data_IF_422372904012
#
_entry.id   IF_422372904012
#
_cell.length_a   1.000
_cell.length_b   1.000
_cell.length_c   1.000
_cell.angle_alpha   90.00
_cell.angle_beta   90.00
_cell.angle_gamma   90.00
#
_symmetry.space_group_name_H-M   'P 1'
#
loop_
_entity.id
_entity.type
_entity.pdbx_description
1 polymer ?
#
# COMPACT_ATOMS: atom_id res chain seq x y z
N UNK A 1 -5.41 4.65 -20.24
CA UNK A 1 -5.35 5.06 -18.80
C UNK A 1 -5.50 6.72 -19.07
N UNK A 2 -6.63 6.80 -18.30
CA UNK A 2 -6.50 8.17 -18.17
C UNK A 2 -5.83 8.74 -17.14
N UNK A 3 -5.42 10.59 -16.86
CA UNK A 3 -4.71 10.59 -16.01
C UNK A 3 -4.54 10.85 -14.41
N UNK A 4 -6.20 10.63 -14.45
CA UNK A 4 -6.52 10.53 -12.61
C UNK A 4 -6.16 8.64 -12.47
N UNK A 5 -6.35 7.76 -13.40
CA UNK A 5 -6.24 6.49 -13.25
C UNK A 5 -4.57 6.19 -12.86
N UNK A 6 -3.77 6.50 -13.87
CA UNK A 6 -2.43 7.22 -14.34
C UNK A 6 -1.67 7.63 -12.84
N UNK A 7 -1.95 8.50 -12.17
CA UNK A 7 -1.45 9.22 -10.98
C UNK A 7 -1.95 8.48 -9.80
N UNK A 8 -2.98 7.86 -9.67
CA UNK A 8 -3.74 6.49 -8.47
C UNK A 8 -2.87 5.74 -8.57
N UNK A 9 -2.10 4.97 -10.11
CA UNK A 9 -1.72 3.71 -9.93
C UNK A 9 -0.57 4.00 -9.40
N UNK A 10 0.28 5.16 -9.91
CA UNK A 10 1.33 5.05 -9.94
C UNK A 10 1.98 5.05 -8.16
N UNK A 11 1.28 5.78 -7.73
CA UNK A 11 1.39 6.42 -6.69
C UNK A 11 0.72 4.98 -5.59
N UNK A 12 -0.01 4.33 -5.77
CA UNK A 12 0.01 2.72 -4.99
C UNK A 12 1.26 1.62 -4.97
N UNK A 13 1.36 1.72 -6.41
CA UNK A 13 2.78 1.10 -6.62
C UNK A 13 4.00 1.60 -6.15
N UNK A 14 4.15 2.77 -5.62
CA UNK A 14 4.99 3.50 -5.02
C UNK A 14 4.96 3.11 -3.47
N UNK A 15 4.09 3.05 -3.34
CA UNK A 15 3.74 2.55 -1.89
C UNK A 15 4.02 1.25 -1.88
N UNK A 16 3.47 0.67 -2.60
CA UNK A 16 4.04 -1.02 -2.10
C UNK A 16 4.93 -1.41 -2.48
N UNK A 17 6.25 -0.96 -3.03
CA UNK A 17 7.74 -0.79 -3.83
C UNK A 17 7.83 -0.25 -2.42
N UNK A 18 7.84 0.54 -1.56
CA UNK A 18 8.25 0.89 -0.37
C UNK A 18 8.04 0.32 1.04
N UNK A 19 6.87 -0.56 1.14
CA UNK A 19 6.73 -2.01 1.70
C UNK A 19 7.50 -2.99 1.23
N UNK A 20 7.43 -3.20 -0.07
CA UNK A 20 8.10 -4.56 -0.19
C UNK A 20 9.82 -4.57 0.20
N UNK A 21 10.62 -3.27 0.26
CA UNK A 21 11.79 -2.87 0.79
C UNK A 21 11.65 -3.45 2.12
N UNK A 22 10.85 -3.06 2.74
CA UNK A 22 11.04 -3.19 4.73
C UNK A 22 10.26 -4.22 5.20
N UNK A 23 9.70 -5.60 4.48
CA UNK A 23 9.30 -6.62 4.94
C UNK A 23 9.79 -7.54 3.67
N UNK A 24 10.53 -7.62 2.77
CA UNK A 24 11.44 -8.79 2.08
C UNK A 24 12.26 -9.36 2.85
N UNK A 25 12.22 -10.65 2.33
CA UNK A 25 12.94 -11.41 3.67
C UNK A 25 14.67 -11.33 3.00
N UNK A 26 14.69 -11.00 1.88
CA UNK A 26 16.25 -10.73 1.39
C UNK A 26 16.76 -9.53 1.58
N UNK A 27 15.86 -8.60 2.58
CA UNK A 27 16.24 -7.28 3.92
C UNK A 27 16.47 -7.60 5.27
N UNK A 28 15.83 -8.62 5.22
CA UNK A 28 16.06 -9.03 6.90
C UNK A 28 17.44 -9.04 7.28
N UNK A 29 17.39 -8.73 8.44
CA UNK A 29 19.05 -7.95 9.12
C UNK A 29 19.66 -6.92 8.79
N UNK A 30 19.14 -6.17 7.77
CA UNK A 30 19.53 -4.71 6.99
C UNK A 30 18.79 -3.53 7.84
N UNK A 31 19.26 -2.71 7.96
CA UNK A 31 18.36 -1.35 8.65
C UNK A 31 17.63 -0.72 7.74
N UNK A 32 16.59 -1.17 7.69
CA UNK A 32 15.80 -1.17 6.84
C UNK A 32 15.02 0.12 6.89
N UNK A 33 15.27 0.85 8.20
CA UNK A 33 14.56 2.09 8.41
C UNK A 33 15.52 3.14 7.46
N UNK A 34 16.83 2.58 7.40
CA UNK A 34 17.70 3.67 6.95
C UNK A 34 17.49 3.69 5.44
N UNK A 35 16.76 2.55 4.39
CA UNK A 35 16.50 2.86 3.46
C UNK A 35 14.91 3.37 3.21
N UNK A 36 14.63 3.93 3.67
CA UNK A 36 13.15 4.23 3.22
C UNK A 36 12.86 5.19 4.60
N UNK A 37 12.09 6.51 3.74
CA UNK A 37 11.96 7.47 4.92
C UNK A 37 10.65 7.09 5.11
N UNK A 38 9.72 6.80 6.25
CA UNK A 38 9.04 6.54 6.54
C UNK A 38 7.52 7.87 6.56
N UNK A 39 8.45 8.89 6.52
CA UNK A 39 7.48 10.06 6.70
C UNK A 39 7.17 10.78 5.22
N UNK A 40 8.23 9.94 4.45
CA UNK A 40 7.50 10.41 2.42
C UNK A 40 6.35 8.97 2.54
N UNK A 41 6.87 8.12 3.28
CA UNK A 41 5.77 7.43 2.94
C UNK A 41 4.38 7.07 2.96
N UNK A 42 4.35 7.98 4.70
CA UNK A 42 3.27 8.34 5.28
C UNK A 42 2.30 9.51 4.33
N UNK A 43 3.32 10.05 3.96
CA UNK A 43 2.85 11.56 2.80
C UNK A 43 2.27 10.63 2.11
N UNK A 44 2.66 9.64 1.46
CA UNK A 44 2.44 9.02 0.12
C UNK A 44 1.11 8.24 0.39
N UNK A 45 0.92 7.59 1.57
CA UNK A 45 -0.60 6.85 2.11
C UNK A 45 -1.78 7.61 2.24
N UNK A 46 -1.03 8.78 2.44
CA UNK A 46 -2.31 10.55 3.16
C UNK A 46 -2.50 10.93 1.60
N UNK A 47 -2.01 10.79 0.32
CA UNK A 47 -1.87 11.17 -0.90
C UNK A 47 -2.88 10.07 -1.51
N UNK A 48 -2.43 9.05 -1.23
CA UNK A 48 -3.20 7.39 -1.96
C UNK A 48 -4.98 8.48 -1.69
N UNK A 49 -5.29 8.59 -0.46
CA UNK A 49 -6.99 8.91 -0.36
C UNK A 49 -7.14 10.56 -0.85
N UNK A 50 -6.54 11.27 -1.40
CA UNK A 50 -6.69 12.10 -2.00
C UNK A 50 -6.54 11.57 -3.51
N UNK A 51 -5.84 11.08 -4.15
CA UNK A 51 -6.00 10.70 -5.35
C UNK A 51 -7.16 9.54 -5.78
N UNK A 52 -7.58 8.89 -4.83
CA UNK A 52 -8.31 8.02 -4.78
C UNK A 52 -9.68 8.68 -5.04
N UNK A 53 -9.94 9.64 -3.98
CA UNK A 53 -11.42 11.06 -4.78
C UNK A 53 -11.40 10.85 -5.88
N UNK A 54 -10.33 11.42 -6.57
CA UNK A 54 -10.58 12.03 -7.99
C UNK A 54 -11.11 10.70 -8.89
N UNK A 55 -10.24 9.40 -8.49
CA UNK A 55 -10.89 8.22 -8.72
C UNK A 55 -12.17 8.11 -9.10
N UNK A 56 -12.80 8.33 -7.66
CA UNK A 56 -14.93 8.46 -7.74
C UNK A 56 -15.06 9.52 -8.47
N UNK A 57 -14.25 10.31 -9.17
CA UNK A 57 -15.19 11.76 -9.64
C UNK A 57 -15.11 11.18 -11.43
N UNK A 58 -13.77 10.70 -11.74
CA UNK A 58 -13.03 10.52 -13.15
C UNK A 58 -12.82 9.51 -13.47
N UNK A 59 -12.35 8.58 -12.20
CA UNK A 59 -11.53 7.39 -13.04
C UNK A 59 -12.43 6.10 -13.43
N UNK A 60 -11.70 5.13 -13.89
CA UNK A 60 -12.09 3.60 -14.19
C UNK A 60 -12.33 2.74 -13.07
N UNK A 61 -14.11 2.91 -12.43
CA UNK A 61 -14.00 2.05 -11.05
C UNK A 61 -13.43 0.44 -11.58
N UNK A 62 -13.86 -0.07 -12.46
CA UNK A 62 -13.56 -1.63 -12.67
C UNK A 62 -11.76 -1.96 -13.23
N UNK A 63 -11.41 -0.85 -13.67
CA UNK A 63 -10.04 -0.93 -13.41
C UNK A 63 -9.25 -0.81 -12.19
N UNK A 64 -9.69 0.14 -11.56
CA UNK A 64 -9.43 0.31 -10.04
C UNK A 64 -9.56 -0.08 -8.98
N UNK A 65 -11.03 -0.76 -9.31
CA UNK A 65 -10.84 -1.93 -8.56
C UNK A 65 -10.29 -2.83 -8.42
N UNK A 66 -9.88 -3.40 -9.74
CA UNK A 66 -8.53 -4.33 -9.74
C UNK A 66 -7.71 -4.01 -9.21
N UNK A 67 -6.91 -2.85 -9.26
CA UNK A 67 -5.91 -2.85 -8.95
C UNK A 67 -5.60 -2.95 -7.24
N UNK A 68 -6.75 -1.90 -6.51
CA UNK A 68 -6.52 -1.94 -5.39
C UNK A 68 -6.93 -3.33 -4.61
N UNK A 69 -8.01 -4.43 -5.26
CA UNK A 69 -7.28 -5.83 -4.89
C UNK A 69 -6.28 -6.57 -4.84
N UNK A 70 -5.54 -6.19 -5.83
CA UNK A 70 -4.16 -6.70 -6.00
C UNK A 70 -2.96 -6.15 -5.07
N UNK A 71 -3.63 -5.11 -4.90
CA UNK A 71 -2.51 -4.42 -3.74
C UNK A 71 -2.68 -5.37 -2.44
N UNK A 72 -4.41 -5.07 -2.01
CA UNK A 72 -4.46 -5.73 -0.83
C UNK A 72 -4.05 -6.99 -0.31
N UNK A 73 -4.21 -7.77 -1.53
CA UNK A 73 -3.67 -9.33 -1.80
C UNK A 73 -1.91 -9.11 -1.41
N UNK A 74 -1.27 -8.20 -1.57
CA UNK A 74 -0.33 -8.22 -1.76
C UNK A 74 0.42 -7.30 -0.27
N UNK A 75 -0.75 -6.52 0.19
CA UNK A 75 -0.78 -6.32 1.69
C UNK A 75 -0.62 -7.27 2.69
N UNK A 76 -1.39 -8.20 2.87
CA UNK A 76 -1.86 -9.37 3.19
C UNK A 76 -0.52 -10.71 3.22
N UNK A 77 -0.25 -10.56 1.98
CA UNK A 77 1.08 -11.27 2.00
C UNK A 77 2.40 -11.00 2.86
N UNK A 78 2.47 -9.48 2.89
CA UNK A 78 3.60 -9.07 3.60
C UNK A 78 2.86 -9.17 5.06
N UNK A 79 2.04 -9.42 5.60
CA UNK A 79 1.64 -9.57 6.94
C UNK A 79 1.95 -10.84 7.32
N UNK A 80 1.66 -11.78 6.53
CA UNK A 80 2.10 -13.69 5.96
C UNK A 80 3.39 -13.81 6.37
N UNK A 81 4.15 -12.80 5.80
CA UNK A 81 5.73 -12.93 6.06
C UNK A 81 5.74 -12.61 7.13
N UNK A 82 5.32 -11.60 7.56
CA UNK A 82 5.83 -10.94 9.21
C UNK A 82 5.59 -12.13 10.07
N UNK A 83 4.53 -12.71 10.39
CA UNK A 83 3.78 -13.65 10.80
C UNK A 83 4.74 -14.73 11.09
N UNK A 84 5.14 -15.40 9.76
CA UNK A 84 5.66 -16.82 9.25
C UNK A 84 7.28 -16.67 10.08
N UNK A 85 8.06 -15.54 9.63
CA UNK A 85 9.46 -15.31 10.18
C UNK A 85 9.72 -14.00 10.79
N UNK A 86 9.07 -13.79 11.68
CA UNK A 86 8.82 -12.40 12.32
C UNK A 86 10.72 -12.36 13.72
N UNK A 87 11.38 -13.52 13.79
CA UNK A 87 12.91 -13.54 13.79
C UNK A 87 13.61 -13.34 12.92
N UNK A 88 13.61 -13.31 11.61
CA UNK A 88 13.99 -12.64 10.10
C UNK A 88 13.67 -11.52 9.35
N UNK A 89 12.39 -11.17 10.33
CA UNK A 89 11.93 -9.72 9.45
C UNK A 89 12.13 -8.82 10.41
N UNK A 90 13.54 -7.38 10.18
CA UNK A 90 13.07 -6.50 10.76
C UNK A 90 12.63 -5.53 11.31
N UNK A 91 11.95 -4.98 11.67
CA UNK A 91 9.80 -3.91 11.61
C UNK A 91 10.03 -3.47 12.90
N UNK A 92 9.75 -1.83 12.50
CA UNK A 92 10.10 -1.33 13.79
C UNK A 92 8.35 -1.09 13.99
N UNK A 93 7.65 -0.51 15.04
CA UNK A 93 6.27 -0.22 15.61
C UNK A 93 5.96 1.00 14.63
N UNK A 94 6.92 2.08 13.82
CA UNK A 94 5.75 2.57 12.89
C UNK A 94 5.81 1.90 11.56
N UNK A 95 6.74 1.15 11.02
CA UNK A 95 6.54 0.74 10.29
C UNK A 95 5.20 -0.28 9.80
N UNK A 96 4.98 -0.91 11.08
CA UNK A 96 3.70 -1.62 11.35
C UNK A 96 2.34 -1.33 11.35
N UNK A 97 2.41 0.38 12.40
CA UNK A 97 1.47 0.95 11.96
C UNK A 97 1.08 1.43 10.68
N UNK A 98 2.31 2.12 10.02
CA UNK A 98 1.81 2.45 8.69
C UNK A 98 0.87 1.03 7.82
N UNK A 99 1.67 -0.11 7.74
CA UNK A 99 1.09 -1.44 6.81
C UNK A 99 -0.06 -1.49 7.62
N UNK A 100 -0.66 -1.57 8.64
CA UNK A 100 -1.93 -1.59 9.08
C UNK A 100 -2.72 -0.58 8.39
N UNK A 101 -2.15 0.62 8.74
CA UNK A 101 -3.20 1.98 8.29
C UNK A 101 -3.05 1.99 6.33
N UNK A 102 -2.62 1.34 5.91
CA UNK A 102 -2.69 1.15 4.56
C UNK A 102 -3.40 0.16 3.86
N UNK A 103 -3.89 -0.78 5.04
CA UNK A 103 -4.58 -1.73 4.73
C UNK A 103 -5.87 -1.39 5.09
N UNK A 104 -6.15 -0.94 5.82
CA UNK A 104 -7.64 -0.24 6.24
C UNK A 104 -7.46 0.73 5.47
N UNK A 105 -7.12 1.61 4.68
CA UNK A 105 -7.28 2.65 3.64
C UNK A 105 -7.74 1.25 2.31
N UNK A 106 -7.24 0.73 1.59
CA UNK A 106 -7.31 -0.18 0.89
C UNK A 106 -8.78 -0.93 0.99
N UNK A 107 -8.98 -1.53 2.24
CA UNK A 107 -10.39 -2.57 2.40
C UNK A 107 -11.62 -1.20 2.06
N UNK A 108 -11.56 -0.07 3.12
CA UNK A 108 -12.66 0.66 2.57
C UNK A 108 -12.26 1.70 1.29
N UNK A 109 -11.32 1.30 0.43
CA UNK A 109 -11.45 1.95 -0.79
C UNK A 109 -12.24 1.03 -1.67
N UNK A 110 -12.11 -0.34 -1.91
CA UNK A 110 -12.37 -1.54 -2.37
C UNK A 110 -14.09 -1.45 -1.93
N UNK A 111 -14.31 -0.98 -0.96
CA UNK A 111 -16.17 -1.53 -0.26
C UNK A 111 -16.46 0.00 -0.99
N UNK A 112 -15.51 1.23 -1.47
CA UNK A 112 -16.45 2.11 -2.18
C UNK A 112 -16.44 1.82 -3.32
N UNK A 113 -15.91 1.33 -4.31
CA UNK A 113 -15.58 0.89 -5.51
C UNK A 113 -16.81 -0.29 -5.87
N UNK A 114 -16.60 -1.26 -5.24
CA UNK A 114 -17.72 -1.95 -4.80
C UNK A 114 -19.30 -1.75 -5.05
N UNK A 115 -19.17 -0.64 -4.13
CA UNK A 115 -20.44 0.16 -4.19
C UNK A 115 -21.31 0.74 -5.24
N UNK A 116 -20.02 0.83 -5.98
CA UNK A 116 -20.72 2.11 -7.39
C UNK A 116 -20.78 0.91 -8.41
N UNK A 117 -20.17 -0.56 -8.74
CA UNK A 117 -20.92 -1.66 -9.33
C UNK A 117 -21.93 -1.90 -8.85
#
# INVERSE_FOLDING_TARGET
MNKTDKQYTINLVHILQEFSIIFCLENSGILNEDLIDLDDLEKSIKLNDKLFNNVLEDGDITFNLKQVKKAYNQVIGYFQIIKSHYNNVVANKRQLELLFKFKQQLEEQIDMLEALL
#
